data_IF_899953999302
#
_entry.id   IF_899953999302
#
_cell.length_a   1.000
_cell.length_b   1.000
_cell.length_c   1.000
_cell.angle_alpha   90.00
_cell.angle_beta   90.00
_cell.angle_gamma   90.00
#
_symmetry.space_group_name_H-M   'P 1'
#
loop_
_entity.id
_entity.type
_entity.pdbx_description
1 polymer ?
#
# COMPACT_ATOMS: atom_id res chain seq x y z
N UNK A 1 6.77 25.28 -7.33
CA UNK A 1 5.63 25.80 -6.22
C UNK A 1 5.06 24.53 -6.06
N UNK A 2 5.31 23.39 -5.08
CA UNK A 2 3.94 22.47 -4.95
C UNK A 2 2.67 23.04 -4.31
N UNK A 3 1.91 22.45 -4.97
CA UNK A 3 0.22 23.03 -4.72
C UNK A 3 -0.34 21.77 -3.33
N UNK A 4 -0.57 22.32 -2.53
CA UNK A 4 -1.60 21.29 -1.78
C UNK A 4 -2.95 20.76 -1.87
N UNK A 5 -3.28 20.10 -2.24
CA UNK A 5 -4.63 19.63 -2.13
C UNK A 5 -5.52 19.18 -0.84
N UNK A 6 -6.68 19.62 -1.12
CA UNK A 6 -7.67 19.04 0.48
C UNK A 6 -8.86 18.43 -0.31
N UNK A 7 -8.73 16.99 -0.12
CA UNK A 7 -9.75 16.10 -0.41
C UNK A 7 -10.66 15.62 0.41
N UNK A 8 -11.55 15.72 0.14
CA UNK A 8 -12.48 15.02 0.81
C UNK A 8 -13.27 13.90 0.91
N UNK A 9 -12.44 12.75 2.14
CA UNK A 9 -12.81 11.67 2.11
C UNK A 9 -14.25 10.91 2.43
N UNK A 10 -14.38 10.10 1.98
CA UNK A 10 -15.31 8.95 2.90
C UNK A 10 -15.09 7.43 3.36
N UNK A 11 -15.19 6.95 4.23
CA UNK A 11 -14.82 5.78 4.48
C UNK A 11 -16.12 4.79 4.21
N UNK A 12 -16.46 3.99 3.17
CA UNK A 12 -17.36 3.25 2.78
C UNK A 12 -18.12 1.83 4.06
N UNK A 13 -18.59 1.46 5.03
CA UNK A 13 -18.22 1.38 6.32
C UNK A 13 -20.17 0.52 6.17
N UNK A 14 -20.52 -0.27 7.46
CA UNK A 14 -21.80 -0.49 7.58
C UNK A 14 -22.33 1.05 8.26
N UNK A 15 -21.93 2.11 8.45
CA UNK A 15 -22.26 2.86 9.15
C UNK A 15 -21.59 4.66 8.50
N UNK A 16 -21.49 4.13 6.93
CA UNK A 16 -21.23 5.06 6.11
C UNK A 16 -22.22 6.23 5.91
N UNK A 17 -21.52 7.42 6.09
CA UNK A 17 -23.17 8.63 5.81
C UNK A 17 -22.29 9.76 5.89
N UNK A 18 -22.83 11.21 5.10
CA UNK A 18 -22.72 12.24 4.94
C UNK A 18 -21.73 13.00 5.67
N UNK A 19 -22.69 12.57 6.82
CA UNK A 19 -22.01 13.07 7.99
C UNK A 19 -20.68 12.48 8.69
N UNK A 20 -19.70 11.76 8.44
CA UNK A 20 -18.35 10.98 7.94
C UNK A 20 -17.66 11.35 7.18
N UNK A 21 -17.87 12.05 6.00
CA UNK A 21 -17.26 12.90 5.26
C UNK A 21 -16.11 13.45 5.99
N UNK A 22 -14.65 13.18 6.25
CA UNK A 22 -13.91 14.41 6.28
C UNK A 22 -12.46 14.69 5.45
N UNK A 23 -11.78 16.03 5.51
CA UNK A 23 -10.93 16.31 4.81
C UNK A 23 -9.59 16.12 5.07
N UNK A 24 -8.67 15.67 3.98
CA UNK A 24 -7.11 15.04 4.24
C UNK A 24 -6.25 16.41 3.37
N UNK A 25 -5.65 16.62 4.02
CA UNK A 25 -4.47 17.53 3.62
C UNK A 25 -3.15 16.61 3.34
N UNK A 26 -2.90 16.93 1.48
CA UNK A 26 -1.66 16.34 0.59
C UNK A 26 -1.05 17.00 0.04
N UNK A 27 -0.05 16.77 -0.14
CA UNK A 27 0.43 17.80 -1.36
C UNK A 27 0.08 16.73 -3.09
N UNK A 28 0.32 17.51 -3.78
CA UNK A 28 0.05 17.38 -5.13
C UNK A 28 1.11 16.24 -5.87
N UNK A 29 2.08 16.11 -4.89
CA UNK A 29 3.39 15.80 -5.30
C UNK A 29 3.44 13.84 -4.55
N UNK A 30 2.56 13.90 -3.37
CA UNK A 30 2.55 13.26 -2.77
C UNK A 30 1.73 12.26 -3.65
N UNK A 31 1.39 10.54 -3.51
CA UNK A 31 0.98 9.64 -4.09
C UNK A 31 -0.25 8.78 -2.91
N UNK A 32 -1.09 8.12 -3.89
CA UNK A 32 -2.22 7.08 -3.34
C UNK A 32 -1.66 6.46 -2.21
N UNK A 33 -0.64 6.09 -1.57
CA UNK A 33 0.07 4.93 -0.88
C UNK A 33 0.14 6.24 0.61
N UNK A 34 0.83 7.15 -0.06
CA UNK A 34 1.15 8.26 1.12
C UNK A 34 -0.69 8.83 1.98
N UNK A 35 -1.53 8.84 0.72
CA UNK A 35 -3.16 9.54 0.85
C UNK A 35 -3.50 8.47 1.50
N UNK A 36 -3.42 6.93 1.94
CA UNK A 36 -3.87 5.72 1.96
C UNK A 36 -3.43 5.83 3.74
N UNK A 37 -2.07 6.08 4.13
CA UNK A 37 -1.86 6.71 5.15
C UNK A 37 -2.37 7.97 6.24
N UNK A 38 -2.62 8.79 5.10
CA UNK A 38 -3.06 9.85 5.81
C UNK A 38 -4.86 9.84 6.15
N UNK A 39 -5.26 8.85 5.62
CA UNK A 39 -6.66 8.40 5.47
C UNK A 39 -7.20 7.48 7.06
N UNK A 40 -5.72 6.50 7.12
CA UNK A 40 -5.80 5.87 8.13
C UNK A 40 -5.06 6.53 9.84
N UNK A 41 -4.62 7.55 9.22
CA UNK A 41 -4.22 8.27 10.84
C UNK A 41 -5.39 9.33 11.15
N UNK A 42 -6.04 9.62 10.25
CA UNK A 42 -7.68 10.53 10.54
C UNK A 42 -8.99 10.02 10.78
N UNK A 43 -8.94 8.54 10.93
CA UNK A 43 -9.68 7.37 10.72
C UNK A 43 -9.26 5.91 11.72
N UNK A 44 -8.20 6.56 12.41
CA UNK A 44 -7.27 5.50 13.13
C UNK A 44 -8.70 4.53 14.11
N UNK A 45 -9.66 5.05 14.21
CA UNK A 45 -11.00 3.78 15.31
C UNK A 45 -11.11 3.05 14.06
N UNK A 46 -11.59 3.46 13.25
CA UNK A 46 -12.53 2.42 11.72
C UNK A 46 -11.01 1.50 11.29
N UNK A 47 -9.70 2.09 11.26
CA UNK A 47 -8.56 1.24 10.46
C UNK A 47 -7.64 0.83 11.51
N UNK A 48 -7.79 0.66 13.35
CA UNK A 48 -6.89 0.15 14.07
C UNK A 48 -6.04 -1.16 13.55
N UNK A 49 -6.23 -1.90 12.75
CA UNK A 49 -6.31 -3.62 12.83
C UNK A 49 -5.89 -3.78 11.28
N UNK A 50 -6.01 -2.34 10.43
CA UNK A 50 -5.80 -2.88 9.32
C UNK A 50 -4.57 -1.76 8.56
N UNK A 51 -4.05 -2.47 7.79
CA UNK A 51 -2.56 -1.54 7.05
C UNK A 51 -3.08 -0.99 5.88
N UNK A 52 -2.02 0.44 5.90
CA UNK A 52 -3.34 1.42 5.17
C UNK A 52 -2.89 1.20 3.16
N UNK A 53 -1.27 0.17 3.32
CA UNK A 53 -1.91 -0.25 2.01
C UNK A 53 -2.88 -1.23 1.36
N UNK A 54 -3.42 -1.76 2.62
CA UNK A 54 -4.36 -2.61 2.05
C UNK A 54 -6.11 -1.91 1.62
N UNK A 55 -6.02 -0.41 2.34
CA UNK A 55 -7.19 0.20 1.49
C UNK A 55 -7.35 0.37 0.41
N UNK A 56 -8.33 0.03 -0.18
CA UNK A 56 -8.73 0.42 -1.58
C UNK A 56 -9.39 1.74 -1.93
N UNK A 57 -8.42 2.54 -2.52
CA UNK A 57 -9.42 4.04 -2.56
C UNK A 57 -9.30 4.26 -4.42
N UNK A 58 -11.11 4.77 -4.38
CA UNK A 58 -11.07 5.53 -5.89
C UNK A 58 -11.49 7.06 -5.65
N UNK A 59 -10.58 7.78 -6.47
CA UNK A 59 -11.32 8.83 -6.70
C UNK A 59 -12.59 9.43 -7.78
N UNK A 60 -13.17 10.06 -6.97
CA UNK A 60 -14.56 10.45 -7.49
C UNK A 60 -14.55 11.61 -7.66
N UNK A 61 -15.89 11.82 -8.25
CA UNK A 61 -16.45 13.25 -8.04
C UNK A 61 -17.80 13.70 -8.24
N UNK A 62 -18.43 13.63 -6.75
CA UNK A 62 -20.15 13.43 -6.02
C UNK A 62 -20.19 14.61 -5.86
N UNK A 63 -20.61 15.66 -6.00
CA UNK A 63 -21.52 16.50 -5.47
C UNK A 63 -21.74 16.13 -4.04
N UNK A 64 -21.46 17.04 -2.77
CA UNK A 64 -22.15 16.36 -1.30
C UNK A 64 -23.76 16.41 -1.37
N UNK A 65 -24.22 17.53 -1.69
CA UNK A 65 -25.93 18.02 -1.91
C UNK A 65 -26.37 16.51 -3.17
N UNK A 66 -25.72 16.30 -3.55
CA UNK A 66 -26.75 14.98 -4.62
C UNK A 66 -26.03 14.01 -3.89
N UNK A 67 -25.51 13.64 -2.89
CA UNK A 67 -25.17 12.21 -2.14
C UNK A 67 -26.71 11.95 -1.00
N UNK A 68 -27.20 10.78 -1.12
CA UNK A 68 -28.63 10.66 -0.27
C UNK A 68 -27.52 9.60 0.87
N UNK A 69 -27.92 9.07 1.77
CA UNK A 69 -27.66 7.81 2.70
C UNK A 69 -27.68 6.70 2.52
N UNK A 70 -28.89 6.56 1.59
CA UNK A 70 -29.53 5.36 0.93
C UNK A 70 -28.59 5.01 -0.53
N UNK A 71 -28.03 6.04 -1.29
CA UNK A 71 -27.12 5.59 -2.32
C UNK A 71 -25.87 5.27 -1.72
N UNK A 72 -25.13 6.24 -0.65
CA UNK A 72 -23.95 5.62 -0.24
C UNK A 72 -23.95 4.10 -0.08
N UNK A 73 -24.25 3.61 0.59
CA UNK A 73 -24.42 2.03 0.36
C UNK A 73 -24.21 1.36 -0.96
N UNK A 74 -24.65 2.17 -1.80
CA UNK A 74 -24.39 1.35 -3.08
C UNK A 74 -23.03 1.92 -4.10
N UNK A 75 -22.71 3.09 -3.48
CA UNK A 75 -21.65 3.43 -4.17
C UNK A 75 -20.15 2.11 -4.11
N UNK A 76 -20.58 0.97 -4.84
CA UNK A 76 -19.67 0.70 -5.80
C UNK A 76 -18.77 1.13 -6.98
N UNK A 77 -17.77 2.01 -6.54
CA UNK A 77 -17.16 2.39 -8.00
C UNK A 77 -16.74 1.51 -8.65
N UNK A 78 -17.57 1.30 -10.21
CA UNK A 78 -17.51 0.37 -10.93
C UNK A 78 -15.97 0.30 -11.71
N UNK A 79 -15.14 1.43 -11.39
CA UNK A 79 -13.54 1.15 -11.66
C UNK A 79 -12.47 0.88 -10.52
N UNK A 80 -11.59 0.07 -11.50
CA UNK A 80 -10.56 -0.17 -10.19
C UNK A 80 -10.19 0.95 -9.29
N UNK A 81 -9.55 0.59 -8.48
CA UNK A 81 -8.89 1.01 -7.18
C UNK A 81 -7.67 1.93 -7.63
N UNK A 82 -7.52 2.86 -6.87
CA UNK A 82 -6.32 4.20 -7.48
C UNK A 82 -4.84 2.93 -7.06
N UNK A 83 -4.02 2.89 -7.82
CA UNK A 83 -2.93 2.25 -7.67
C UNK A 83 -1.93 3.24 -6.72
N UNK A 84 -1.34 2.20 -5.31
CA UNK A 84 -0.75 3.05 -4.67
C UNK A 84 0.29 4.59 -5.02
N UNK A 85 1.28 3.90 -6.52
CA UNK A 85 2.23 5.36 -6.84
C UNK A 85 1.17 5.86 -7.34
N UNK A 86 0.28 5.99 -7.56
CA UNK A 86 -0.11 7.32 -8.69
C UNK A 86 -0.40 8.36 -8.18
N UNK A 87 0.47 9.24 -8.87
CA UNK A 87 0.65 10.48 -7.64
C UNK A 87 -1.00 11.55 -7.89
N UNK A 88 -0.88 12.38 -7.27
CA UNK A 88 -2.24 13.12 -6.75
C UNK A 88 -2.17 13.92 -7.78
N UNK A 89 -1.05 14.66 -8.30
CA UNK A 89 -1.50 15.92 -9.32
C UNK A 89 -1.59 15.30 -10.44
N UNK A 90 -1.83 13.92 -10.95
CA UNK A 90 -2.05 13.14 -11.98
C UNK A 90 -3.16 13.02 -12.40
N UNK A 91 -4.13 13.33 -10.75
CA UNK A 91 -5.41 12.75 -10.70
C UNK A 91 -6.42 14.40 -10.35
N UNK A 92 -6.01 15.12 -10.11
CA UNK A 92 -6.42 16.38 -9.92
C UNK A 92 -5.28 17.44 -10.52
N UNK A 93 -5.69 17.54 -11.60
CA UNK A 93 -4.94 18.54 -12.74
C UNK A 93 -5.26 19.86 -12.24
N UNK A 94 -6.75 19.88 -12.32
CA UNK A 94 -7.57 21.37 -11.36
C UNK A 94 -7.43 20.86 -10.01
N UNK A 95 -7.50 22.22 -9.17
CA UNK A 95 -8.01 22.11 -7.75
C UNK A 95 -9.52 21.11 -7.75
N UNK A 96 -9.39 20.38 -7.32
CA UNK A 96 -10.67 19.33 -6.58
C UNK A 96 -11.59 20.62 -6.48
N UNK A 97 -13.12 20.08 -6.97
CA UNK A 97 -14.30 20.59 -6.44
C UNK A 97 -14.66 21.22 -4.90
N UNK A 98 -14.89 22.51 -4.93
CA UNK A 98 -15.30 22.47 -2.90
C UNK A 98 -16.51 21.63 -2.89
N UNK A 99 -16.97 21.03 -1.76
CA UNK A 99 -18.11 20.38 -1.42
C UNK A 99 -18.72 19.09 -1.99
N UNK A 100 -17.16 18.65 -2.83
CA UNK A 100 -17.52 17.46 -3.45
C UNK A 100 -16.61 16.68 -2.65
N UNK A 101 -17.35 15.06 -2.74
CA UNK A 101 -16.94 13.92 -2.38
C UNK A 101 -15.89 13.84 -3.26
N UNK A 102 -14.46 13.30 -2.52
CA UNK A 102 -13.12 13.68 -4.11
C UNK A 102 -13.00 11.58 -3.87
N UNK A 103 -13.08 11.12 -2.41
CA UNK A 103 -12.53 10.02 -2.25
C UNK A 103 -13.20 9.13 -1.29
N UNK A 104 -13.27 7.99 -2.36
CA UNK A 104 -13.94 7.01 -1.46
C UNK A 104 -12.89 5.67 -0.59
N UNK A 105 -12.61 5.67 0.08
CA UNK A 105 -11.98 4.44 0.90
C UNK A 105 -12.88 3.57 1.12
N UNK A 106 -12.34 2.11 1.26
CA UNK A 106 -12.90 1.03 1.70
C UNK A 106 -12.49 -0.02 2.44
N UNK A 107 -12.54 -0.44 3.41
CA UNK A 107 -11.11 -1.26 4.39
C UNK A 107 -11.59 -2.87 3.47
N UNK A 108 -10.17 -3.51 3.13
CA UNK A 108 -10.28 -4.71 2.70
C UNK A 108 -11.17 -5.53 3.93
N UNK A 109 -11.92 -6.40 2.71
CA UNK A 109 -13.02 -7.21 3.13
C UNK A 109 -12.07 -8.91 4.10
N UNK A 110 -11.57 -8.73 5.04
CA UNK A 110 -10.23 -9.71 5.79
C UNK A 110 -11.26 -9.45 7.40
N UNK A 111 -11.29 -11.19 7.61
CA UNK A 111 -11.48 -11.92 8.96
C UNK A 111 -10.02 -11.55 9.74
N UNK A 112 -10.66 -10.76 11.07
CA UNK A 112 -9.74 -11.11 12.49
C UNK A 112 -8.46 -10.62 12.16
N UNK A 113 -7.78 -9.74 13.07
CA UNK A 113 -6.89 -8.47 14.09
C UNK A 113 -5.83 -9.57 14.50
N UNK A 114 -5.04 -8.70 15.34
CA UNK A 114 -4.61 -7.61 16.01
C UNK A 114 -2.99 -6.88 15.45
N UNK A 115 -2.07 -5.93 15.48
CA UNK A 115 -2.13 -5.14 17.14
C UNK A 115 -1.19 -3.93 16.72
N UNK A 116 -0.72 -2.73 17.75
CA UNK A 116 -0.89 -1.44 17.06
C UNK A 116 0.71 -0.91 18.03
N UNK A 117 1.79 -1.22 17.83
CA UNK A 117 3.22 -0.69 17.99
C UNK A 117 4.31 -0.75 17.05
N UNK A 118 4.53 0.06 16.25
CA UNK A 118 5.62 0.48 15.91
C UNK A 118 5.64 1.31 14.82
N UNK A 119 5.74 2.85 14.90
CA UNK A 119 5.90 4.30 14.07
C UNK A 119 7.41 4.67 14.76
N UNK A 120 8.33 3.80 13.58
CA UNK A 120 9.44 4.82 13.69
C UNK A 120 10.52 5.22 12.61
N UNK A 121 9.88 6.66 11.94
CA UNK A 121 11.09 7.35 11.04
C UNK A 121 11.80 6.04 10.21
N UNK A 122 10.64 6.35 9.08
CA UNK A 122 11.66 5.64 7.67
C UNK A 122 12.19 7.06 6.75
N UNK A 123 12.74 7.43 7.84
CA UNK A 123 13.44 8.84 6.86
C UNK A 123 14.84 8.19 7.08
N UNK A 124 15.65 7.59 7.71
CA UNK A 124 17.18 8.00 8.29
C UNK A 124 18.34 6.75 7.81
N UNK A 125 17.83 5.56 7.35
CA UNK A 125 19.01 4.71 7.18
C UNK A 125 18.97 4.06 5.91
N UNK A 126 18.66 3.92 4.87
CA UNK A 126 18.34 3.06 3.23
C UNK A 126 19.82 3.37 2.53
N UNK A 127 20.80 3.48 3.15
CA UNK A 127 22.65 3.27 2.64
C UNK A 127 22.87 2.27 1.47
N UNK A 128 22.41 0.52 2.18
CA UNK A 128 22.38 -0.92 1.91
C UNK A 128 21.38 -1.52 1.81
N UNK A 129 21.25 -2.63 0.63
CA UNK A 129 20.08 -3.59 0.87
C UNK A 129 19.71 -4.12 2.35
N UNK A 130 21.01 -4.74 3.06
CA UNK A 130 20.54 -5.23 3.90
C UNK A 130 19.64 -4.03 5.37
N UNK A 131 20.10 -2.65 5.39
CA UNK A 131 19.25 -1.52 6.17
C UNK A 131 17.48 -1.67 5.18
N UNK A 132 17.43 -1.99 4.22
CA UNK A 132 16.27 -1.99 3.39
C UNK A 132 15.56 -3.09 3.54
N UNK A 133 16.04 -4.53 4.13
CA UNK A 133 15.79 -5.37 4.23
C UNK A 133 15.28 -5.29 5.85
N UNK A 134 15.49 -4.16 6.84
CA UNK A 134 15.31 -4.61 8.09
C UNK A 134 14.25 -3.58 8.31
N UNK A 135 14.08 -2.48 6.94
CA UNK A 135 12.95 -1.59 7.13
C UNK A 135 11.70 -2.11 6.91
N UNK A 136 12.05 -2.94 5.37
CA UNK A 136 10.81 -3.75 4.72
C UNK A 136 9.93 -4.66 6.12
N UNK A 137 11.28 -5.73 6.74
CA UNK A 137 10.59 -6.59 8.29
C UNK A 137 9.65 -5.98 9.03
N UNK A 138 10.47 -4.72 9.76
CA UNK A 138 9.41 -3.83 9.96
C UNK A 138 8.51 -2.85 9.88
N UNK A 139 8.26 -2.53 8.19
CA UNK A 139 7.26 -2.03 7.64
C UNK A 139 6.19 -2.83 7.43
N UNK A 140 6.29 -4.22 7.10
CA UNK A 140 5.25 -5.30 7.02
C UNK A 140 5.10 -6.74 8.22
N UNK A 141 5.79 -5.81 9.32
CA UNK A 141 4.84 -6.36 10.68
C UNK A 141 3.58 -6.63 10.42
N UNK A 142 2.78 -7.87 11.06
CA UNK A 142 3.60 -9.45 11.41
C UNK A 142 4.11 -9.81 10.82
N UNK A 143 3.63 -9.87 9.11
CA UNK A 143 3.73 -10.72 7.80
C UNK A 143 5.37 -11.42 7.71
N UNK A 144 6.00 -10.64 8.16
CA UNK A 144 7.42 -11.34 7.97
C UNK A 144 8.35 -11.53 9.50
N UNK A 145 7.48 -11.36 10.78
CA UNK A 145 7.94 -11.77 12.03
C UNK A 145 8.78 -13.12 12.22
N UNK A 146 8.18 -14.07 11.54
CA UNK A 146 8.81 -15.43 12.01
C UNK A 146 10.44 -15.77 11.47
N UNK A 147 10.80 -14.10 9.74
CA UNK A 147 11.77 -14.29 9.36
C UNK A 147 12.79 -13.28 9.36
N UNK A 148 13.99 -13.95 9.66
CA UNK A 148 15.20 -13.03 9.85
C UNK A 148 15.25 -12.03 8.86
N UNK A 149 15.10 -10.65 8.91
CA UNK A 149 14.99 -9.54 7.58
C UNK A 149 16.53 -10.08 6.80
N UNK A 150 17.61 -10.49 7.15
CA UNK A 150 18.74 -11.23 6.37
C UNK A 150 18.08 -12.16 5.55
N UNK A 151 17.03 -13.39 5.68
CA UNK A 151 16.33 -13.88 4.97
C UNK A 151 15.67 -13.53 4.01
N UNK A 152 15.09 -12.24 4.04
CA UNK A 152 14.21 -11.73 3.10
C UNK A 152 14.84 -11.55 1.80
N UNK A 153 14.27 -11.97 0.71
CA UNK A 153 15.18 -12.27 -0.94
C UNK A 153 14.30 -10.82 -1.42
N UNK A 154 14.88 -9.82 -1.77
CA UNK A 154 14.70 -8.81 -2.40
C UNK A 154 15.28 -9.06 -3.94
N UNK A 155 14.55 -8.44 -4.93
CA UNK A 155 14.69 -8.44 -6.63
C UNK A 155 14.79 -6.87 -6.91
N UNK A 156 15.70 -6.20 -7.88
CA UNK A 156 15.14 -5.61 -8.45
C UNK A 156 14.23 -5.50 -9.53
N UNK A 157 13.37 -4.84 -9.68
CA UNK A 157 12.49 -4.81 -10.87
C UNK A 157 12.16 -3.56 -11.27
N UNK A 158 11.92 -3.59 -12.49
CA UNK A 158 10.99 -2.13 -12.74
C UNK A 158 9.98 -2.36 -14.43
N UNK A 159 8.84 -2.94 -13.49
CA UNK A 159 8.05 -3.44 -13.75
C UNK A 159 7.02 -2.07 -13.48
N UNK A 160 5.76 -1.56 -15.17
CA UNK A 160 5.22 -0.24 -14.50
C UNK A 160 3.81 -1.32 -13.71
N UNK A 161 3.27 -0.69 -12.67
CA UNK A 161 2.77 -0.48 -12.09
C UNK A 161 1.58 0.05 -12.91
N UNK A 162 0.30 -1.33 -13.59
CA UNK A 162 -0.82 -1.03 -14.10
C UNK A 162 -1.89 -1.73 -13.41
N UNK A 163 -2.66 -1.68 -13.82
CA UNK A 163 -3.80 -3.08 -14.50
C UNK A 163 -3.88 -4.38 -13.94
N UNK A 164 -2.67 -4.55 -15.06
CA UNK A 164 -2.65 -5.78 -15.53
C UNK A 164 -1.49 -6.31 -14.42
N UNK A 165 -0.69 -5.58 -13.90
CA UNK A 165 0.40 -5.64 -12.73
C UNK A 165 0.13 -6.85 -11.77
N UNK A 166 -0.65 -7.48 -11.62
CA UNK A 166 -0.72 -8.72 -10.46
C UNK A 166 -0.44 -9.95 -11.42
N UNK A 167 -1.13 -10.11 -12.63
CA UNK A 167 -1.00 -11.08 -13.89
C UNK A 167 0.31 -11.01 -14.22
N UNK A 168 1.38 -9.74 -14.38
CA UNK A 168 2.35 -9.62 -14.64
C UNK A 168 3.53 -9.98 -13.35
N UNK A 169 3.21 -9.79 -12.23
CA UNK A 169 4.11 -10.54 -11.10
C UNK A 169 3.46 -11.60 -11.15
N UNK A 170 2.93 -12.57 -11.21
CA UNK A 170 2.77 -14.03 -11.17
C UNK A 170 3.41 -14.71 -12.32
N UNK A 171 3.47 -14.02 -13.75
CA UNK A 171 4.46 -14.59 -14.86
C UNK A 171 5.55 -14.54 -14.37
N UNK A 172 5.97 -12.87 -14.00
CA UNK A 172 7.53 -13.13 -13.39
C UNK A 172 8.05 -14.08 -12.42
N UNK A 173 9.25 -15.17 -13.03
CA UNK A 173 9.44 -16.26 -12.39
C UNK A 173 10.76 -16.00 -11.49
N UNK A 174 10.35 -14.91 -10.24
CA UNK A 174 11.60 -14.07 -9.28
C UNK A 174 12.60 -14.90 -9.24
N UNK A 175 12.16 -16.15 -8.62
CA UNK A 175 13.37 -17.12 -8.37
C UNK A 175 14.23 -17.83 -9.23
N UNK A 176 14.55 -17.45 -10.65
CA UNK A 176 15.46 -17.64 -11.19
C UNK A 176 15.83 -16.45 -11.92
N UNK A 177 15.91 -14.90 -10.89
CA UNK A 177 16.56 -13.79 -10.88
C UNK A 177 17.61 -13.73 -10.40
N UNK A 178 18.65 -13.13 -10.35
CA UNK A 178 19.81 -12.68 -9.17
C UNK A 178 18.97 -11.63 -8.02
N UNK A 179 19.21 -11.91 -7.03
CA UNK A 179 18.53 -11.38 -6.09
C UNK A 179 19.55 -10.35 -5.42
N UNK A 180 19.32 -8.95 -4.94
CA UNK A 180 19.99 -8.09 -4.08
C UNK A 180 21.28 -8.79 -3.37
N UNK A 181 22.33 -8.08 -3.35
CA UNK A 181 22.68 -8.37 -2.61
C UNK A 181 22.95 -7.77 -0.93
N UNK A 182 22.60 -7.93 0.57
CA UNK A 182 22.90 -7.00 1.67
C UNK A 182 23.96 -6.21 1.47
N UNK A 183 25.03 -6.32 0.82
CA UNK A 183 26.21 -5.65 1.16
C UNK A 183 26.06 -4.13 -0.21
N UNK A 184 25.70 -4.30 -0.92
CA UNK A 184 24.66 -3.58 -2.19
C UNK A 184 24.45 -2.12 -1.88
N UNK A 185 24.96 -0.89 -2.64
CA UNK A 185 24.10 0.10 -1.92
C UNK A 185 23.25 0.80 -2.56
N UNK A 186 22.02 1.00 -1.96
CA UNK A 186 21.31 1.48 -3.00
C UNK A 186 21.68 2.33 -4.16
N UNK A 187 22.29 3.40 -4.09
CA UNK A 187 22.93 4.16 -4.90
C UNK A 187 23.52 3.39 -6.29
N UNK A 188 23.87 2.35 -5.65
CA UNK A 188 24.78 1.17 -7.12
C UNK A 188 23.38 1.02 -7.37
N UNK A 189 22.35 0.31 -7.03
CA UNK A 189 21.21 -0.86 -7.24
C UNK A 189 20.54 0.75 -8.54
N UNK A 190 19.97 1.48 -8.09
CA UNK A 190 19.54 2.46 -8.13
C UNK A 190 20.72 3.85 -8.80
N UNK A 191 21.02 3.71 -9.82
CA UNK A 191 22.35 4.78 -10.15
C UNK A 191 21.28 6.10 -10.32
N UNK A 192 20.28 5.86 -10.98
CA UNK A 192 19.26 7.18 -11.85
C UNK A 192 18.47 6.77 -10.50
N UNK A 193 17.28 8.32 -10.88
CA UNK A 193 16.35 7.82 -9.65
C UNK A 193 15.44 7.30 -10.44
N UNK A 194 14.34 6.72 -9.26
CA UNK A 194 13.57 5.29 -9.85
C UNK A 194 12.27 6.05 -10.56
N UNK A 195 11.93 5.14 -11.87
CA UNK A 195 10.95 6.11 -12.53
C UNK A 195 9.40 5.68 -11.76
N UNK A 196 8.97 6.93 -11.62
CA UNK A 196 7.54 7.08 -10.92
C UNK A 196 6.75 6.86 -12.11
N UNK A 197 6.05 5.57 -10.63
CA UNK A 197 4.53 4.36 -10.98
C UNK A 197 5.33 3.48 -11.94
N UNK A 198 6.38 3.14 -11.25
CA UNK A 198 7.09 1.23 -11.61
C UNK A 198 7.07 0.90 -9.89
N UNK A 199 6.98 -0.55 -10.13
CA UNK A 199 7.38 -1.11 -9.04
C UNK A 199 9.27 -1.31 -9.27
N UNK A 200 9.68 -1.06 -8.05
CA UNK A 200 11.20 -1.03 -8.17
C UNK A 200 12.24 -2.48 -7.69
N UNK A 201 11.07 -2.46 -6.45
CA UNK A 201 11.99 -3.68 -5.57
C UNK A 201 10.39 -4.45 -4.98
N UNK A 202 10.94 -6.12 -5.45
CA UNK A 202 10.04 -7.37 -4.83
C UNK A 202 10.68 -7.61 -3.52
N UNK A 203 9.86 -7.79 -2.73
CA UNK A 203 10.39 -8.45 -1.27
C UNK A 203 9.70 -10.14 -0.97
N UNK A 204 10.64 -11.20 -1.07
CA UNK A 204 9.72 -12.02 -0.51
C UNK A 204 10.08 -12.86 0.47
N UNK A 205 9.49 -13.75 1.05
CA UNK A 205 9.77 -14.58 1.96
C UNK A 205 10.07 -15.87 1.83
N UNK A 206 10.83 -16.52 2.08
CA UNK A 206 10.73 -17.90 1.70
C UNK A 206 10.03 -18.60 3.08
N UNK A 207 8.92 -19.16 3.19
CA UNK A 207 8.19 -19.57 3.83
C UNK A 207 9.08 -20.64 4.09
N UNK A 208 8.86 -21.03 6.00
CA UNK A 208 9.87 -21.97 6.78
C UNK A 208 9.61 -23.40 5.83
N UNK A 209 10.13 -23.95 5.22
CA UNK A 209 10.10 -24.99 4.77
C UNK A 209 10.50 -25.84 6.29
N UNK A 210 9.28 -26.26 6.55
CA UNK A 210 8.82 -26.82 8.17
C UNK A 210 9.61 -28.35 7.75
N UNK A 211 10.55 -28.77 8.41
CA UNK A 211 11.70 -29.94 8.12
C UNK A 211 10.88 -31.34 9.13
N UNK A 212 9.84 -30.89 9.57
CA UNK A 212 9.06 -32.39 10.61
C UNK A 212 8.08 -33.34 10.14
N UNK A 213 8.18 -33.05 8.65
CA UNK A 213 7.01 -34.78 8.40
C UNK A 213 8.56 -35.51 7.95
N UNK A 214 9.57 -35.89 8.79
CA UNK A 214 10.47 -37.30 8.54
C UNK A 214 9.68 -37.84 9.23
N UNK A 215 9.15 -39.41 8.34
CA UNK A 215 9.31 -41.02 8.61
C UNK A 215 7.65 -41.04 9.55
N UNK A 216 6.70 -41.11 8.67
CA UNK A 216 6.26 -42.43 9.27
C UNK A 216 5.83 -43.55 7.73
N UNK A 217 7.40 -44.57 8.34
CA UNK A 217 7.61 -45.52 7.34
C UNK A 217 6.89 -46.99 7.61
N UNK A 218 5.78 -46.91 7.03
CA UNK A 218 5.22 -48.49 6.57
C UNK A 218 6.03 -49.30 7.11
N UNK A 219 6.01 -50.42 7.71
CA UNK A 219 5.84 -51.96 7.78
C UNK A 219 6.57 -52.98 9.24
N UNK A 220 5.13 -53.41 9.23
CA UNK A 220 5.09 -54.75 9.77
C UNK A 220 4.77 -54.86 11.11
#
# INVERSE_FOLDING_TARGET
MTRELELNCLVLDSHASINRIFTVQILETDNVATLKEKIKEKKHTAFQHIDADALDLWNVSISIGDLSETHLHDLQPARAPLLPVKRLGRLYLDAPPEEHLHIIAKPPHIAASPDPQSLLELNCLTETVGSLKEAVKGKKHPLFNHVAADNLILWRVSEVVDQNFEKNLENANFREKESLSPVDKLSKIFPNLPVEGCLHIVVWCPEDENPEHGEQRDAI
#
